data_IF_640555650656
#
_entry.id   IF_640555650656
#
_cell.length_a   1.000
_cell.length_b   1.000
_cell.length_c   1.000
_cell.angle_alpha   90.00
_cell.angle_beta   90.00
_cell.angle_gamma   90.00
#
_symmetry.space_group_name_H-M   'P 1'
#
loop_
_entity.id
_entity.type
_entity.pdbx_description
1 polymer ?
#
# COMPACT_ATOMS: atom_id res chain seq x y z
N UNK A 1 -13.59 -12.38 21.55
CA UNK A 1 -13.88 -11.87 20.26
C UNK A 1 -12.98 -10.56 20.04
N UNK A 2 -12.31 -10.52 18.68
CA UNK A 2 -11.75 -9.49 18.68
C UNK A 2 -12.06 -8.18 18.24
N UNK A 3 -12.08 -6.62 18.80
CA UNK A 3 -13.16 -5.73 19.01
C UNK A 3 -12.86 -5.01 16.96
N UNK A 4 -13.99 -4.59 17.03
CA UNK A 4 -13.46 -3.82 15.25
C UNK A 4 -12.76 -2.60 15.93
N UNK A 5 -11.92 -2.84 14.57
CA UNK A 5 -11.26 -1.42 14.45
C UNK A 5 -10.64 -1.24 13.38
N UNK A 6 -11.91 0.44 13.35
CA UNK A 6 -12.31 0.95 12.00
C UNK A 6 -10.69 1.57 11.10
N UNK A 7 -10.05 1.46 11.71
CA UNK A 7 -8.52 1.99 11.06
C UNK A 7 -7.76 0.91 10.35
N UNK A 8 -7.69 -0.31 10.81
CA UNK A 8 -7.95 -1.40 10.00
C UNK A 8 -8.51 -1.80 8.67
N UNK A 9 -9.58 -1.43 9.16
CA UNK A 9 -10.65 -1.61 8.00
C UNK A 9 -10.64 -0.27 6.75
N UNK A 10 -10.04 0.61 7.42
CA UNK A 10 -9.63 1.78 5.94
C UNK A 10 -8.77 1.64 5.27
N UNK A 11 -7.24 0.71 6.64
CA UNK A 11 -6.10 0.36 5.73
C UNK A 11 -6.78 -0.42 4.72
N UNK A 12 -7.07 -2.00 4.70
CA UNK A 12 -7.71 -3.05 4.15
C UNK A 12 -8.21 -2.36 2.61
N UNK A 13 -9.54 -1.48 3.03
CA UNK A 13 -10.14 -1.14 1.55
C UNK A 13 -9.13 -0.29 1.19
N UNK A 14 -8.17 0.85 1.63
CA UNK A 14 -7.42 1.89 0.89
C UNK A 14 -6.50 0.81 0.31
N UNK A 15 -5.48 -0.14 0.41
CA UNK A 15 -4.98 -1.27 0.14
C UNK A 15 -5.47 -2.21 -1.08
N UNK A 16 -6.30 -2.51 -1.22
CA UNK A 16 -7.32 -3.40 -1.85
C UNK A 16 -7.82 -2.47 -3.16
N UNK A 17 -8.45 -0.87 -2.87
CA UNK A 17 -8.30 0.08 -4.23
C UNK A 17 -7.53 -0.02 -5.21
N UNK A 18 -5.72 0.18 -4.36
CA UNK A 18 -4.59 -0.11 -5.09
C UNK A 18 -4.64 -1.00 -6.20
N UNK A 19 -5.08 -2.58 -4.80
CA UNK A 19 -4.58 -3.73 -5.94
C UNK A 19 -5.16 -3.94 -7.20
N UNK A 20 -6.63 -3.73 -6.71
CA UNK A 20 -7.93 -3.64 -8.02
C UNK A 20 -7.53 -2.47 -8.84
N UNK A 21 -6.69 -1.56 -8.95
CA UNK A 21 -6.53 -0.58 -9.87
C UNK A 21 -4.98 -1.52 -10.90
N UNK A 22 -4.42 -1.47 -9.69
CA UNK A 22 -2.99 -2.62 -10.84
C UNK A 22 -3.62 -3.73 -11.76
N UNK A 23 -4.65 -4.56 -10.55
CA UNK A 23 -5.15 -5.35 -11.69
C UNK A 23 -5.67 -4.72 -12.91
N UNK A 24 -6.75 -3.76 -12.55
CA UNK A 24 -7.21 -3.52 -14.23
C UNK A 24 -6.00 -3.00 -14.75
N UNK A 25 -5.70 -2.33 -14.42
CA UNK A 25 -4.19 -1.75 -15.58
C UNK A 25 -3.37 -2.83 -15.93
N UNK A 26 -3.43 -4.22 -15.54
CA UNK A 26 -2.77 -5.20 -16.13
C UNK A 26 -3.64 -5.81 -16.75
N UNK A 27 -4.62 -5.99 -16.76
CA UNK A 27 -5.26 -6.35 -17.46
C UNK A 27 -5.95 -5.66 -19.17
N UNK A 28 -5.60 -4.17 -18.70
CA UNK A 28 -5.70 -3.10 -19.93
C UNK A 28 -4.53 -3.06 -20.75
N UNK A 29 -3.39 -4.00 -20.80
CA UNK A 29 -2.44 -4.12 -21.91
C UNK A 29 -1.10 -3.61 -20.98
N UNK A 30 -0.92 -3.51 -19.64
CA UNK A 30 0.24 -3.44 -18.82
C UNK A 30 0.94 -4.68 -19.21
N UNK A 31 -0.14 -5.95 -19.24
CA UNK A 31 0.33 -7.32 -18.99
C UNK A 31 1.66 -7.57 -19.75
N UNK A 32 1.35 -7.27 -21.39
CA UNK A 32 2.50 -7.27 -22.26
C UNK A 32 3.74 -6.51 -22.31
N UNK A 33 3.91 -5.65 -21.37
CA UNK A 33 5.06 -4.96 -20.88
C UNK A 33 6.20 -5.92 -20.19
N UNK A 34 7.09 -6.07 -20.88
CA UNK A 34 8.19 -6.77 -20.09
C UNK A 34 8.49 -6.03 -18.66
N UNK A 35 8.87 -6.68 -17.68
CA UNK A 35 8.44 -6.94 -16.38
C UNK A 35 7.92 -5.61 -15.43
N UNK A 36 6.90 -5.19 -16.15
CA UNK A 36 5.71 -4.57 -15.96
C UNK A 36 4.64 -5.09 -15.49
N UNK A 37 4.14 -6.44 -16.61
CA UNK A 37 2.69 -7.01 -16.23
C UNK A 37 3.15 -7.56 -15.10
N UNK A 38 4.13 -8.80 -15.21
CA UNK A 38 4.18 -9.57 -13.47
C UNK A 38 4.33 -8.60 -12.70
N UNK A 39 5.11 -7.46 -12.70
CA UNK A 39 5.32 -6.54 -11.32
C UNK A 39 3.30 -5.93 -10.67
N UNK A 40 2.89 -5.55 -11.89
CA UNK A 40 1.45 -5.10 -11.66
C UNK A 40 0.66 -6.42 -11.14
N UNK A 41 0.76 -7.78 -11.66
CA UNK A 41 -0.32 -8.82 -10.74
C UNK A 41 0.27 -9.13 -10.23
N UNK A 42 1.69 -8.84 -9.45
CA UNK A 42 2.41 -9.04 -8.15
C UNK A 42 1.87 -8.38 -7.46
N UNK A 43 1.72 -6.95 -7.88
CA UNK A 43 1.32 -6.03 -6.84
C UNK A 43 -0.50 -6.22 -6.33
N UNK A 44 -0.88 -5.97 -7.41
CA UNK A 44 -2.67 -6.81 -7.26
C UNK A 44 -2.69 -7.65 -6.49
N UNK A 45 -2.06 -8.88 -6.87
CA UNK A 45 -2.12 -10.07 -5.64
C UNK A 45 -1.62 -9.38 -3.89
N UNK A 46 -0.29 -9.14 -3.99
CA UNK A 46 0.25 -8.50 -2.86
C UNK A 46 -0.71 -7.36 -2.17
N UNK A 47 -1.39 -7.08 -2.82
CA UNK A 47 -2.44 -5.62 -2.30
C UNK A 47 -3.63 -7.01 -1.46
N UNK A 48 -4.48 -7.54 -2.24
CA UNK A 48 -5.18 -8.62 -2.02
C UNK A 48 -5.07 -9.11 -0.21
N UNK A 49 -3.76 -10.14 -0.52
CA UNK A 49 -3.39 -10.57 0.53
C UNK A 49 -3.12 -9.91 1.82
N UNK A 50 -2.28 -8.58 1.34
CA UNK A 50 -2.00 -7.70 2.80
C UNK A 50 -3.74 -6.94 2.75
N UNK A 51 -4.01 -6.64 2.52
CA UNK A 51 -5.49 -6.21 2.95
C UNK A 51 -6.68 -7.24 3.67
N UNK A 52 -6.50 -8.56 3.22
CA UNK A 52 -6.93 -9.40 4.19
C UNK A 52 -5.87 -9.81 5.59
N UNK A 53 -5.10 -9.67 5.31
CA UNK A 53 -4.13 -9.76 6.63
C UNK A 53 -4.37 -8.69 7.39
N UNK A 54 -4.71 -7.83 6.89
CA UNK A 54 -4.66 -6.20 8.06
C UNK A 54 -5.55 -6.34 8.62
N UNK A 55 -6.91 -7.01 8.71
CA UNK A 55 -7.99 -7.43 9.31
C UNK A 55 -8.22 -8.72 10.22
N UNK A 56 -7.31 -9.92 9.32
CA UNK A 56 -7.76 -11.52 9.69
C UNK A 56 -6.03 -11.84 10.69
N UNK A 57 -5.42 -10.69 10.89
CA UNK A 57 -4.07 -10.84 11.51
C UNK A 57 -3.48 -9.70 12.21
N UNK A 58 -3.84 -8.94 12.82
CA UNK A 58 -4.01 -7.79 13.41
C UNK A 58 -2.83 -7.37 14.29
N UNK A 59 -1.24 -7.42 13.61
CA UNK A 59 -0.28 -7.43 13.91
C UNK A 59 0.44 -5.86 13.44
N UNK A 60 1.60 -5.72 14.10
CA UNK A 60 2.68 -4.61 13.38
C UNK A 60 3.25 -5.24 11.57
N UNK A 61 3.43 -6.12 11.95
CA UNK A 61 3.88 -7.12 10.69
C UNK A 61 3.06 -6.70 9.37
N UNK A 62 1.67 -7.02 9.79
CA UNK A 62 0.63 -6.71 8.63
C UNK A 62 0.59 -5.17 8.27
N UNK A 63 0.55 -4.36 8.97
CA UNK A 63 0.52 -2.84 8.83
C UNK A 63 2.17 -2.27 8.29
N UNK A 64 2.99 -3.01 8.41
CA UNK A 64 4.16 -2.86 7.50
C UNK A 64 4.20 -3.52 5.92
N UNK A 65 3.55 -4.42 6.00
CA UNK A 65 3.41 -5.62 4.97
C UNK A 65 2.63 -4.25 3.47
N UNK A 66 1.46 -3.41 4.40
CA UNK A 66 0.49 -2.79 3.67
C UNK A 66 1.85 -1.26 2.90
N UNK A 67 2.07 -0.91 4.28
CA UNK A 67 3.09 0.30 4.06
C UNK A 67 3.76 -0.15 3.01
N UNK A 68 4.88 -1.57 3.12
CA UNK A 68 5.44 -1.29 1.83
C UNK A 68 5.66 -1.79 0.65
N UNK A 69 4.37 -1.77 0.10
CA UNK A 69 3.55 -2.09 -0.91
C UNK A 69 3.29 -1.11 -0.96
N UNK A 70 2.63 -0.03 -1.01
CA UNK A 70 2.46 1.09 -1.07
C UNK A 70 3.10 2.19 -1.40
N UNK A 71 4.71 1.99 -0.22
CA UNK A 71 5.61 2.69 -0.79
C UNK A 71 6.75 2.47 -2.20
N UNK A 72 6.20 1.27 -2.39
CA UNK A 72 7.08 0.46 -3.15
C UNK A 72 6.71 1.09 -4.62
N UNK A 73 5.34 1.24 -4.75
CA UNK A 73 4.17 1.57 -5.69
C UNK A 73 4.67 2.94 -6.06
N UNK A 74 4.22 4.05 -4.67
CA UNK A 74 4.92 5.48 -4.87
C UNK A 74 6.25 5.61 -5.59
N UNK A 75 7.43 4.69 -5.00
CA UNK A 75 8.59 4.85 -5.53
C UNK A 75 8.47 4.48 -7.10
N UNK A 76 8.26 3.49 -7.62
CA UNK A 76 7.59 2.98 -9.06
C UNK A 76 7.04 4.19 -9.77
N UNK A 77 6.28 4.60 -9.29
CA UNK A 77 5.13 5.74 -10.01
C UNK A 77 5.91 6.79 -10.08
N UNK A 78 7.09 7.10 -9.06
CA UNK A 78 7.57 8.76 -9.23
C UNK A 78 9.16 8.35 -10.40
N UNK A 79 9.31 7.09 -10.18
CA UNK A 79 10.21 6.85 -10.76
C UNK A 79 10.16 6.52 -12.64
N UNK A 80 8.65 5.92 -13.01
CA UNK A 80 8.21 5.70 -14.30
C UNK A 80 8.13 7.28 -14.61
N UNK A 81 8.04 8.21 -13.76
CA UNK A 81 7.64 10.00 -14.32
C UNK A 81 9.10 11.01 -14.45
N UNK A 82 10.29 10.06 -14.39
CA UNK A 82 11.34 10.55 -14.58
C UNK A 82 11.53 10.33 -15.88
N UNK A 83 12.86 10.61 -16.65
CA UNK A 83 13.27 10.57 -17.76
C UNK A 83 14.16 8.99 -18.31
N UNK A 84 14.59 8.74 -16.99
CA UNK A 84 14.98 7.15 -17.53
C UNK A 84 14.12 6.39 -16.60
N UNK A 85 13.20 6.64 -16.67
CA UNK A 85 11.84 5.44 -16.89
C UNK A 85 11.97 4.59 -15.60
N UNK A 86 11.32 3.60 -15.31
CA UNK A 86 11.28 2.20 -14.50
C UNK A 86 11.13 1.38 -15.30
N UNK A 87 12.25 0.33 -15.08
CA UNK A 87 11.91 -1.15 -16.00
C UNK A 87 11.95 -1.20 -17.57
N UNK A 88 12.54 0.12 -17.92
CA UNK A 88 12.53 0.19 -19.35
C UNK A 88 11.08 0.98 -19.61
N UNK A 89 9.78 1.40 -18.80
CA UNK A 89 8.90 1.73 -19.00
C UNK A 89 8.73 3.53 -18.11
N UNK A 90 8.52 4.17 -19.44
CA UNK A 90 7.77 5.52 -18.85
C UNK A 90 6.44 5.95 -19.13
N UNK A 91 5.77 6.57 -17.87
CA UNK A 91 4.96 7.17 -17.93
C UNK A 91 4.29 8.82 -17.96
N UNK A 92 3.39 9.35 -18.50
CA UNK A 92 3.01 10.95 -19.10
C UNK A 92 2.45 11.54 -18.47
N UNK A 93 2.74 12.82 -17.79
CA UNK A 93 1.40 13.03 -16.80
C UNK A 93 0.64 12.24 -15.96
N UNK A 94 -0.15 11.98 -15.96
CA UNK A 94 -1.83 11.49 -15.02
C UNK A 94 -2.20 10.69 -15.99
N UNK A 95 -1.61 10.40 -17.30
CA UNK A 95 -1.65 8.56 -18.18
C UNK A 95 -1.38 7.84 -17.37
N UNK A 96 -2.49 6.33 -17.35
CA UNK A 96 -3.56 6.30 -17.57
C UNK A 96 -4.20 6.86 -16.50
N UNK A 97 -5.65 7.37 -17.51
CA UNK A 97 -6.55 8.02 -16.52
C UNK A 97 -7.72 7.54 -16.83
N UNK A 98 -8.83 7.51 -15.41
CA UNK A 98 -8.47 8.04 -13.91
C UNK A 98 -7.38 7.01 -13.24
N UNK A 99 -6.97 6.29 -13.75
CA UNK A 99 -6.37 5.02 -12.70
C UNK A 99 -5.42 5.39 -12.08
N UNK A 100 -3.91 6.15 -12.53
CA UNK A 100 -2.83 6.81 -12.04
C UNK A 100 -3.01 7.57 -10.65
N UNK A 101 -4.43 8.44 -10.87
CA UNK A 101 -4.47 9.38 -10.07
C UNK A 101 -5.43 8.52 -8.88
N UNK A 102 -6.49 7.53 -9.00
CA UNK A 102 -7.15 6.77 -8.18
C UNK A 102 -6.05 5.64 -7.69
N UNK A 103 -4.91 5.53 -7.94
CA UNK A 103 -4.05 4.36 -7.63
C UNK A 103 -3.10 4.99 -6.45
N UNK A 104 -2.56 6.07 -7.05
CA UNK A 104 -2.01 7.20 -6.16
C UNK A 104 -2.36 7.75 -5.00
N UNK A 105 -3.84 7.85 -4.79
CA UNK A 105 -4.54 8.09 -4.12
C UNK A 105 -4.82 7.23 -2.87
N UNK A 106 -4.72 6.11 -3.25
CA UNK A 106 -5.13 4.82 -2.67
C UNK A 106 -4.27 4.70 -2.05
N UNK A 107 -2.60 4.48 -2.45
CA UNK A 107 -1.38 4.31 -1.71
C UNK A 107 -0.79 5.58 -0.99
N UNK A 108 -1.10 6.33 -1.31
CA UNK A 108 -0.63 7.54 -0.36
C UNK A 108 -2.09 6.95 0.87
N UNK A 109 -3.36 7.21 0.86
CA UNK A 109 -3.86 6.75 1.92
C UNK A 109 -3.27 5.40 2.89
N UNK A 110 -3.22 4.67 2.08
CA UNK A 110 -2.49 3.13 2.69
C UNK A 110 -1.36 3.79 3.57
N UNK A 111 -0.21 4.16 3.05
CA UNK A 111 0.74 4.47 4.01
C UNK A 111 0.45 5.48 4.87
N UNK A 112 -0.46 6.32 4.76
CA UNK A 112 -0.25 7.72 5.87
C UNK A 112 -0.90 6.91 7.15
N UNK A 113 -2.42 5.99 6.45
CA UNK A 113 -3.44 5.10 7.75
C UNK A 113 -2.05 4.00 8.50
N UNK A 114 -1.35 3.37 7.52
CA UNK A 114 -0.21 2.61 8.87
C UNK A 114 0.51 3.35 9.50
N UNK A 115 1.11 4.12 8.89
CA UNK A 115 2.13 5.44 9.81
C UNK A 115 1.72 5.44 11.23
N UNK A 116 0.17 6.36 10.47
CA UNK A 116 -0.85 6.60 12.20
C UNK A 116 -0.96 5.15 12.84
N UNK A 117 -1.49 4.01 12.27
CA UNK A 117 -1.43 3.05 13.19
C UNK A 117 -0.22 2.37 13.87
N UNK A 118 0.88 2.39 13.26
CA UNK A 118 2.00 2.05 14.20
C UNK A 118 2.55 3.16 15.10
N UNK A 119 2.09 4.19 14.51
CA UNK A 119 2.52 5.51 15.83
C UNK A 119 1.67 5.08 16.75
N UNK A 120 -0.07 4.66 16.93
CA UNK A 120 -0.26 4.51 17.71
C UNK A 120 -0.21 3.33 18.60
N UNK A 121 0.28 2.38 18.10
CA UNK A 121 0.86 1.27 18.77
C UNK A 121 1.87 1.12 19.69
N UNK A 122 2.70 2.02 18.83
CA UNK A 122 3.95 2.60 19.31
C UNK A 122 3.84 3.27 20.80
N UNK A 123 3.05 4.84 21.07
CA UNK A 123 2.87 5.21 22.28
C UNK A 123 1.44 4.30 23.01
N UNK A 124 0.93 3.20 22.77
CA UNK A 124 0.21 2.50 23.80
C UNK A 124 1.37 1.36 24.33
N UNK A 125 2.29 1.45 23.64
CA UNK A 125 3.71 0.22 24.27
C UNK A 125 4.41 1.34 25.06
N UNK A 126 4.76 2.34 25.16
CA UNK A 126 5.67 3.11 25.63
C UNK A 126 4.70 3.70 26.67
N UNK A 127 3.03 3.71 27.19
CA UNK A 127 2.74 3.91 28.15
C UNK A 127 2.43 3.14 29.06
N UNK A 128 2.10 1.89 28.79
CA UNK A 128 1.97 0.58 29.30
C UNK A 128 3.08 -0.06 29.95
N UNK A 129 4.80 0.43 29.45
CA UNK A 129 5.68 0.46 30.53
C UNK A 129 5.85 0.78 31.75
N UNK A 130 5.85 0.11 32.50
CA UNK A 130 6.21 0.20 34.13
C UNK A 130 7.38 0.82 34.38
N UNK A 131 8.68 0.47 33.47
CA UNK A 131 10.05 0.82 33.65
C UNK A 131 10.27 2.42 33.87
N UNK A 132 9.41 2.95 32.39
CA UNK A 132 9.26 4.51 32.14
C UNK A 132 8.57 5.09 33.31
N UNK A 133 7.89 4.53 34.15
CA UNK A 133 6.43 5.53 35.41
C UNK A 133 7.40 5.77 36.75
N UNK A 134 8.70 5.54 36.88
CA UNK A 134 9.49 5.38 37.81
C UNK A 134 10.84 6.86 37.73
N UNK A 135 11.00 7.39 36.96
CA UNK A 135 11.76 8.19 36.48
C UNK A 135 11.20 9.83 36.27
#
# INVERSE_FOLDING_TARGET
MRRFDPLRVLIAIATLVGGIVHFKLWNDGYQDIDKIGPSFLLNAIASAVAAVLVVVWPTRLSLLLSLGIADATLVAFALSRTDNGFLDFQEFGWEPSPEAVIALAAEIATAVLCVVALARAARLEAYDDPTRQTL
#
